data_IF_772860980448
#
_entry.id   IF_772860980448
#
_cell.length_a   1.000
_cell.length_b   1.000
_cell.length_c   1.000
_cell.angle_alpha   90.00
_cell.angle_beta   90.00
_cell.angle_gamma   90.00
#
_symmetry.space_group_name_H-M   'P 1'
#
loop_
_entity.id
_entity.type
_entity.pdbx_description
1 polymer ?
#
# COMPACT_ATOMS: atom_id res chain seq x y z
N UNK A 1 -4.93 -7.53 -7.32
CA UNK A 1 -3.95 -7.49 -8.73
C UNK A 1 -2.87 -7.33 -8.39
N UNK A 2 -1.92 -7.10 -9.07
CA UNK A 2 -0.69 -6.91 -9.43
C UNK A 2 -0.23 -6.76 -10.75
N UNK A 3 1.07 -5.91 -11.04
CA UNK A 3 1.61 -4.90 -12.04
C UNK A 3 1.25 -4.19 -13.09
N UNK A 4 -0.56 -4.13 -12.33
CA UNK A 4 -1.33 -3.12 -13.41
C UNK A 4 -0.91 -1.41 -13.00
N UNK A 5 -1.19 -0.58 -13.85
CA UNK A 5 -0.68 0.24 -14.22
C UNK A 5 -1.99 1.87 -14.38
N UNK A 6 -2.90 1.20 -14.36
CA UNK A 6 -4.35 1.99 -14.15
C UNK A 6 -5.50 0.99 -13.47
N UNK A 7 -6.75 2.05 -13.35
CA UNK A 7 -7.81 1.08 -12.64
C UNK A 7 -8.59 0.57 -14.08
N UNK A 8 -8.52 0.85 -14.99
CA UNK A 8 -9.23 -0.07 -16.00
C UNK A 8 -7.88 -0.42 -16.97
N UNK A 9 -6.88 -1.17 -16.10
CA UNK A 9 -5.78 -1.64 -17.51
C UNK A 9 -6.19 -3.53 -17.78
N UNK A 10 -6.21 -3.16 -19.41
CA UNK A 10 -6.43 -4.83 -19.82
C UNK A 10 -5.14 -5.12 -20.59
N UNK A 11 -4.11 -4.79 -20.62
CA UNK A 11 -2.84 -5.11 -21.09
C UNK A 11 -2.28 -6.67 -19.70
N UNK A 12 -2.81 -7.46 -20.77
CA UNK A 12 -2.41 -9.32 -20.59
C UNK A 12 -1.13 -9.44 -19.13
N UNK A 13 -0.35 -8.44 -18.82
CA UNK A 13 1.06 -8.67 -18.11
C UNK A 13 -0.02 -8.63 -16.83
N UNK A 14 -1.12 -8.44 -16.21
CA UNK A 14 -1.38 -8.25 -14.73
C UNK A 14 -1.55 -10.05 -14.20
N UNK A 15 -1.62 -9.88 -12.85
CA UNK A 15 -1.72 -11.28 -12.01
C UNK A 15 -2.67 -11.34 -11.15
N UNK A 16 -3.74 -12.00 -11.39
CA UNK A 16 -5.34 -12.07 -10.50
C UNK A 16 -4.86 -12.76 -9.65
N UNK A 17 -4.96 -12.60 -8.37
CA UNK A 17 -4.72 -13.91 -7.45
C UNK A 17 -5.86 -13.80 -6.15
N UNK A 18 -6.86 -14.80 -5.78
CA UNK A 18 -7.59 -14.93 -4.81
C UNK A 18 -6.84 -14.80 -3.88
N UNK A 19 -7.09 -14.00 -2.11
CA UNK A 19 -6.90 -14.19 -0.92
C UNK A 19 -6.75 -15.61 -0.87
N UNK A 20 -6.21 -16.37 0.05
CA UNK A 20 -6.39 -17.31 0.68
C UNK A 20 -6.69 -17.27 2.17
N UNK A 21 -6.29 -16.37 3.16
CA UNK A 21 -6.01 -15.80 4.44
C UNK A 21 -5.74 -14.58 4.64
N UNK A 22 -6.35 -13.88 5.77
CA UNK A 22 -5.96 -12.89 6.02
C UNK A 22 -4.94 -13.06 7.64
N UNK A 23 -4.36 -12.00 7.73
CA UNK A 23 -4.03 -12.05 9.03
C UNK A 23 -3.67 -10.85 9.40
N UNK A 24 -4.37 -10.26 10.96
CA UNK A 24 -4.97 -8.81 10.94
C UNK A 24 -4.13 -9.01 12.25
N UNK A 25 -3.18 -7.77 12.77
CA UNK A 25 -2.38 -7.30 13.12
C UNK A 25 -3.28 -7.94 15.11
N UNK A 26 -2.29 -9.09 15.67
CA UNK A 26 -3.21 -8.97 17.19
C UNK A 26 -3.43 -7.87 18.00
N UNK A 27 -3.00 -7.33 17.74
CA UNK A 27 -2.93 -5.59 19.24
C UNK A 27 -4.02 -4.47 18.60
N UNK A 28 -4.53 -4.68 17.03
CA UNK A 28 -5.51 -3.68 16.15
C UNK A 28 -6.14 -3.12 17.17
N UNK A 29 -6.11 -1.47 17.44
CA UNK A 29 -7.29 -1.26 18.37
C UNK A 29 -8.35 -0.34 17.23
N UNK A 30 -9.50 -0.51 17.03
CA UNK A 30 -10.27 -0.38 16.68
C UNK A 30 -10.96 1.49 16.72
N UNK A 31 -10.56 1.67 18.01
CA UNK A 31 -11.06 3.15 18.07
C UNK A 31 -9.64 4.66 17.91
N UNK A 32 -8.75 3.62 18.03
CA UNK A 32 -7.48 4.46 17.94
C UNK A 32 -6.63 4.35 16.81
N UNK A 33 -7.27 3.55 15.92
CA UNK A 33 -6.63 2.67 14.65
C UNK A 33 -5.19 2.03 14.87
N UNK A 34 -5.06 2.19 16.20
CA UNK A 34 -3.30 1.86 16.67
C UNK A 34 -3.03 0.33 15.47
N UNK A 35 -2.00 -0.21 15.05
CA UNK A 35 -1.34 -1.03 14.85
C UNK A 35 -2.36 -1.48 13.36
N UNK A 36 -2.79 -0.50 12.68
CA UNK A 36 -3.49 -0.64 11.43
C UNK A 36 -2.52 -1.58 10.43
N UNK A 37 -2.10 -3.06 10.76
CA UNK A 37 -1.66 -3.49 9.83
C UNK A 37 -2.09 -4.85 9.69
N UNK A 38 -2.13 -5.35 8.33
CA UNK A 38 -2.27 -6.72 7.85
C UNK A 38 -1.37 -7.20 7.09
N UNK A 39 -1.93 -8.89 6.80
CA UNK A 39 -0.74 -9.62 5.83
C UNK A 39 -2.12 -10.44 5.18
N UNK A 40 -1.90 -10.82 4.04
CA UNK A 40 -2.94 -11.42 3.20
C UNK A 40 -1.71 -12.43 2.48
N UNK A 41 -1.96 -14.09 2.55
CA UNK A 41 -1.59 -14.88 1.73
C UNK A 41 -2.64 -14.97 0.73
N UNK A 42 -1.67 -14.95 -0.64
CA UNK A 42 -2.40 -15.58 -1.84
C UNK A 42 -2.78 -16.98 -1.54
N UNK A 43 -3.89 -17.96 -2.25
CA UNK A 43 -4.11 -19.16 -2.71
C UNK A 43 -3.10 -19.35 -3.90
N UNK A 44 -2.92 -19.04 -4.71
CA UNK A 44 -1.28 -19.27 -5.55
C UNK A 44 -0.19 -18.41 -5.24
N UNK A 45 1.02 -18.80 -5.57
CA UNK A 45 2.15 -17.71 -5.66
C UNK A 45 1.57 -16.61 -6.47
N UNK A 46 3.09 -15.63 -6.41
CA UNK A 46 2.85 -14.45 -7.51
C UNK A 46 4.26 -14.67 -8.48
N UNK A 47 3.68 -14.75 -9.36
CA UNK A 47 5.02 -14.91 -9.78
C UNK A 47 5.91 -13.04 -10.62
N UNK A 48 6.91 -12.99 -9.75
CA UNK A 48 7.85 -11.57 -9.87
C UNK A 48 8.37 -11.58 -11.75
N UNK A 49 8.17 -10.27 -11.81
CA UNK A 49 8.17 -10.18 -13.09
C UNK A 49 8.67 -8.68 -13.41
N UNK A 50 9.20 -8.09 -14.01
CA UNK A 50 10.22 -6.58 -14.57
C UNK A 50 8.58 -5.35 -14.00
N UNK A 51 7.11 -5.88 -13.85
CA UNK A 51 6.21 -4.95 -13.22
C UNK A 51 5.22 -5.44 -11.54
N UNK A 52 6.01 -6.72 -11.81
CA UNK A 52 5.69 -7.27 -9.82
C UNK A 52 6.62 -7.71 -9.30
N UNK A 53 7.14 -6.97 -8.53
CA UNK A 53 8.55 -6.64 -7.60
C UNK A 53 8.32 -6.76 -5.62
N UNK A 54 9.03 -7.51 -5.19
CA UNK A 54 8.26 -7.23 -3.31
C UNK A 54 9.48 -5.91 -2.99
N UNK A 55 8.58 -5.48 -2.56
CA UNK A 55 9.48 -3.96 -1.77
C UNK A 55 10.10 -4.71 -0.87
N UNK A 56 11.57 -4.03 0.01
CA UNK A 56 12.54 -4.58 0.85
C UNK A 56 11.11 -4.28 2.22
N UNK A 57 11.49 -4.99 3.35
CA UNK A 57 11.11 -4.31 4.20
C UNK A 57 11.93 -3.33 4.79
N UNK A 58 11.47 -2.20 5.65
CA UNK A 58 12.32 -1.03 6.44
C UNK A 58 13.03 -2.04 7.66
N UNK A 59 14.50 -1.78 7.80
CA UNK A 59 15.12 -2.22 8.87
C UNK A 59 15.73 -1.25 9.96
N UNK A 60 14.74 0.06 9.80
CA UNK A 60 15.04 1.20 10.42
C UNK A 60 13.96 1.85 10.68
N UNK A 61 13.88 2.81 11.13
CA UNK A 61 13.18 3.95 10.98
C UNK A 61 12.90 5.32 10.77
N UNK A 62 12.65 5.73 9.61
CA UNK A 62 12.31 6.74 9.02
C UNK A 62 13.18 8.26 9.79
N UNK A 63 14.07 8.88 8.59
CA UNK A 63 14.78 10.02 9.94
C UNK A 63 13.31 11.15 9.51
N UNK A 64 13.29 12.36 10.38
CA UNK A 64 12.26 13.44 10.13
C UNK A 64 12.52 14.09 8.85
N UNK A 65 11.80 15.06 8.05
CA UNK A 65 12.25 15.46 7.24
C UNK A 65 12.96 14.25 5.24
N UNK A 66 12.44 13.17 5.65
CA UNK A 66 12.98 12.56 4.45
C UNK A 66 11.66 11.99 3.34
N UNK A 67 12.23 12.76 2.50
CA UNK A 67 11.01 12.84 1.04
C UNK A 67 10.68 11.31 0.90
N UNK A 68 9.48 10.44 0.73
CA UNK A 68 8.73 9.26 0.52
C UNK A 68 7.98 9.36 -0.58
N UNK A 69 7.81 8.81 -0.96
CA UNK A 69 6.69 8.57 -2.03
C UNK A 69 5.52 7.54 -2.06
N UNK A 70 4.31 8.32 -2.11
CA UNK A 70 3.19 7.71 -1.75
C UNK A 70 2.28 7.39 -3.47
N UNK A 71 1.97 6.35 -3.80
CA UNK A 71 0.90 6.22 -4.37
C UNK A 71 -0.19 5.60 -4.75
N UNK A 72 -0.89 5.71 -5.48
CA UNK A 72 -2.50 4.73 -5.33
C UNK A 72 -3.39 5.09 -6.62
N UNK A 73 -4.41 4.52 -6.39
CA UNK A 73 -5.56 5.33 -7.03
C UNK A 73 -7.00 5.80 -6.50
N UNK A 74 -6.35 6.10 -5.33
CA UNK A 74 -7.47 6.53 -4.15
C UNK A 74 -7.93 8.24 -4.60
N UNK A 75 -8.73 8.67 -4.20
CA UNK A 75 -8.89 10.33 -3.94
C UNK A 75 -8.02 10.90 -3.28
N UNK A 76 -7.13 11.71 -3.66
CA UNK A 76 -6.23 12.56 -2.82
C UNK A 76 -6.55 13.83 -2.44
N UNK A 77 -8.07 14.44 -2.53
CA UNK A 77 -8.75 14.88 -1.71
C UNK A 77 -9.61 14.32 -0.52
N UNK A 78 -9.28 15.15 0.87
CA UNK A 78 -10.27 15.27 1.64
C UNK A 78 -12.10 15.83 1.55
N UNK A 79 -12.54 15.90 2.05
CA UNK A 79 -14.35 16.79 1.90
C UNK A 79 -13.69 18.00 2.91
N UNK A 80 -13.05 17.67 3.65
CA UNK A 80 -12.47 19.32 4.38
C UNK A 80 -11.07 19.55 3.74
N UNK A 81 -10.91 20.70 3.00
CA UNK A 81 -10.16 21.50 3.25
C UNK A 81 -9.20 20.74 1.68
N UNK A 82 -8.84 21.86 0.93
CA UNK A 82 -7.46 22.29 0.06
C UNK A 82 -5.94 22.57 0.72
N UNK A 83 -6.09 21.64 1.72
CA UNK A 83 -4.63 21.75 2.42
C UNK A 83 -3.63 21.07 1.43
N UNK A 84 -2.82 21.94 1.03
CA UNK A 84 -1.62 21.20 0.31
C UNK A 84 -0.94 20.22 1.25
N UNK A 85 -0.57 19.22 0.72
CA UNK A 85 0.18 18.23 1.65
C UNK A 85 1.94 18.74 2.13
N UNK A 86 2.12 19.96 3.07
CA UNK A 86 3.19 20.11 3.11
C UNK A 86 3.94 19.55 4.74
N UNK A 87 4.45 18.14 3.89
CA UNK A 87 5.55 17.72 4.88
C UNK A 87 7.19 18.55 5.14
N UNK A 88 6.72 19.66 6.80
CA UNK A 88 7.67 20.00 6.70
C UNK A 88 7.73 21.19 8.23
N UNK A 89 8.22 21.02 9.19
CA UNK A 89 8.19 21.97 10.05
C UNK A 89 8.30 23.41 9.68
N UNK A 90 7.74 24.57 10.08
CA UNK A 90 7.27 25.91 10.03
C UNK A 90 8.56 26.71 9.88
#
# INVERSE_FOLDING_TARGET
RLGGRGRKDSGGIEQWRRSAKVFRYPRYNETTKDGDLMLIKFLLPVHVTKQVKPLPLASHCPVPGKTCQISGWGSTTSPEGTEPVTWGPR
#
